data_IF_538115820439
#
_entry.id   IF_538115820439
#
_cell.length_a   1.000
_cell.length_b   1.000
_cell.length_c   1.000
_cell.angle_alpha   90.00
_cell.angle_beta   90.00
_cell.angle_gamma   90.00
#
_symmetry.space_group_name_H-M   'P 1'
#
loop_
_entity.id
_entity.type
_entity.pdbx_description
1 polymer ?
#
# COMPACT_ATOMS: atom_id res chain seq x y z
N UNK A 1 0.20 32.83 12.72
CA UNK A 1 0.76 32.00 11.74
C UNK A 1 -0.29 30.89 11.18
N UNK A 2 -0.51 30.48 10.02
CA UNK A 2 -1.33 29.77 9.59
C UNK A 2 -0.15 28.11 9.75
N UNK A 3 -1.11 27.18 10.43
CA UNK A 3 -0.59 25.60 10.56
C UNK A 3 -0.10 25.22 9.13
N UNK A 4 1.06 24.51 9.16
CA UNK A 4 1.42 23.88 8.22
C UNK A 4 0.72 21.99 7.43
N UNK A 5 0.93 22.01 7.21
CA UNK A 5 0.54 20.50 6.51
C UNK A 5 0.97 19.14 7.71
N UNK A 6 2.48 19.65 8.04
CA UNK A 6 2.99 18.78 8.89
C UNK A 6 2.40 19.17 10.71
N UNK A 7 2.26 20.27 10.94
CA UNK A 7 0.87 20.60 12.28
C UNK A 7 -0.19 19.94 12.27
N UNK A 8 -0.98 20.10 10.53
CA UNK A 8 -2.06 19.28 11.13
C UNK A 8 -2.36 18.35 10.99
N UNK A 9 -1.05 17.32 10.19
CA UNK A 9 -0.83 15.94 10.54
C UNK A 9 -0.82 15.84 12.01
N UNK A 10 0.48 16.16 12.86
CA UNK A 10 0.65 15.80 14.22
C UNK A 10 -0.70 16.45 14.98
N UNK A 11 -1.19 17.51 14.67
CA UNK A 11 -2.27 17.97 15.30
C UNK A 11 -3.68 16.04 15.14
N UNK A 12 -3.88 15.64 14.19
CA UNK A 12 -4.74 14.96 14.40
C UNK A 12 -3.79 13.60 14.95
N UNK A 13 -2.67 13.23 14.50
CA UNK A 13 -2.17 12.12 14.97
C UNK A 13 -2.51 12.11 16.59
N UNK A 14 -2.09 13.39 16.89
CA UNK A 14 -2.40 13.57 18.89
C UNK A 14 -3.92 12.96 19.01
N UNK A 15 -4.95 14.07 18.52
CA UNK A 15 -6.15 13.88 18.79
C UNK A 15 -6.89 12.80 18.34
N UNK A 16 -6.76 12.04 17.25
CA UNK A 16 -7.69 11.25 16.75
C UNK A 16 -6.97 9.58 16.50
N UNK A 17 -8.15 9.24 16.73
CA UNK A 17 -7.88 7.35 17.61
C UNK A 17 -7.18 6.80 15.88
N UNK A 18 -8.64 6.87 15.17
CA UNK A 18 -8.81 6.34 13.51
C UNK A 18 -7.59 6.62 12.83
N UNK A 19 -6.48 7.75 12.76
CA UNK A 19 -5.28 8.41 12.46
C UNK A 19 -4.05 6.84 11.98
N UNK A 20 -3.89 6.13 13.44
CA UNK A 20 -3.25 5.07 13.73
C UNK A 20 -3.88 3.64 13.31
N UNK A 21 -5.07 3.53 12.93
CA UNK A 21 -5.19 2.13 12.50
C UNK A 21 -4.27 1.40 11.02
N UNK A 22 -4.33 2.56 10.29
CA UNK A 22 -3.65 1.79 8.95
C UNK A 22 -2.10 1.63 9.72
N UNK A 23 -1.51 2.02 10.38
CA UNK A 23 0.38 2.07 11.30
C UNK A 23 0.03 1.03 12.11
N UNK A 24 -1.07 0.44 12.69
CA UNK A 24 -1.58 -0.46 13.79
C UNK A 24 -1.29 -1.91 12.64
N UNK A 25 -2.20 -2.07 11.80
CA UNK A 25 -2.47 -3.05 11.16
C UNK A 25 -1.22 -3.57 9.85
N UNK A 26 -0.21 -2.16 9.80
CA UNK A 26 0.54 -2.38 8.81
C UNK A 26 1.59 -3.30 9.99
N UNK A 27 1.86 -3.28 11.36
CA UNK A 27 3.14 -3.44 12.16
C UNK A 27 3.80 -2.43 12.91
N UNK A 28 3.05 -1.40 13.17
CA UNK A 28 3.20 -0.41 14.38
C UNK A 28 2.60 -1.31 16.25
N UNK A 29 3.22 -0.93 16.85
CA UNK A 29 2.78 -2.16 17.90
C UNK A 29 1.75 -0.65 18.66
N UNK A 30 0.81 -1.03 19.01
CA UNK A 30 0.09 -0.26 19.40
C UNK A 30 0.66 0.72 21.14
N UNK A 31 1.54 -0.33 22.07
CA UNK A 31 1.99 0.31 22.94
C UNK A 31 3.25 1.79 22.56
N UNK A 32 3.95 1.20 21.78
CA UNK A 32 4.86 2.47 21.00
C UNK A 32 4.16 3.89 20.73
N UNK A 33 2.91 3.24 20.35
CA UNK A 33 2.10 4.78 19.77
C UNK A 33 1.68 5.68 20.85
N UNK A 34 1.05 4.59 21.84
CA UNK A 34 0.81 5.31 23.13
C UNK A 34 1.99 5.90 24.01
N UNK A 35 3.04 5.40 24.24
CA UNK A 35 4.38 5.96 24.73
C UNK A 35 4.29 7.50 24.13
N UNK A 36 4.28 7.53 23.13
CA UNK A 36 4.83 8.67 21.88
C UNK A 36 3.74 9.55 22.26
N UNK A 37 2.92 9.27 21.72
CA UNK A 37 1.53 10.29 20.88
C UNK A 37 0.88 11.15 21.77
N UNK A 38 1.10 11.36 23.12
CA UNK A 38 1.44 12.77 24.37
C UNK A 38 2.17 13.69 24.48
N UNK A 39 3.40 13.28 23.13
CA UNK A 39 4.55 14.05 22.48
C UNK A 39 4.68 14.84 21.89
N UNK A 40 3.59 14.30 20.68
CA UNK A 40 3.65 14.87 19.19
C UNK A 40 3.39 16.19 19.12
N UNK A 41 3.95 16.95 19.52
CA UNK A 41 4.05 18.55 19.21
C UNK A 41 4.66 19.37 18.65
N UNK A 42 5.99 18.67 18.31
CA UNK A 42 6.60 19.22 16.71
C UNK A 42 7.09 18.03 15.67
N UNK A 43 7.40 18.17 14.46
CA UNK A 43 8.11 17.46 13.89
C UNK A 43 9.25 16.67 14.50
N UNK A 44 9.98 17.41 15.27
CA UNK A 44 11.60 17.39 15.68
C UNK A 44 11.01 16.27 16.77
N UNK A 45 10.47 16.22 17.42
CA UNK A 45 9.97 15.33 18.44
C UNK A 45 9.58 14.00 17.95
N UNK A 46 8.87 14.15 16.87
CA UNK A 46 8.03 12.65 16.13
C UNK A 46 9.23 12.55 15.65
N UNK A 47 10.25 12.56 14.69
CA UNK A 47 11.40 12.31 14.47
C UNK A 47 12.33 11.71 15.36
N UNK A 48 12.41 11.94 16.55
CA UNK A 48 13.23 11.69 17.56
C UNK A 48 12.24 10.68 18.39
N UNK A 49 11.46 11.12 18.85
CA UNK A 49 10.61 9.51 19.11
C UNK A 49 10.74 8.35 18.49
N UNK A 50 10.51 8.37 16.97
CA UNK A 50 10.08 7.13 15.99
C UNK A 50 11.59 6.36 15.86
N UNK A 51 12.67 7.42 15.32
CA UNK A 51 13.94 7.14 15.48
C UNK A 51 14.55 6.19 16.27
N UNK A 52 14.45 6.71 17.89
CA UNK A 52 14.71 5.93 19.11
C UNK A 52 14.34 4.38 19.27
N UNK A 53 12.81 4.59 18.72
CA UNK A 53 12.11 3.18 18.75
C UNK A 53 12.52 2.41 17.34
N UNK A 54 12.71 2.95 16.18
CA UNK A 54 13.12 1.82 15.26
C UNK A 54 14.60 1.31 15.49
N UNK A 55 15.86 2.56 15.89
CA UNK A 55 17.08 2.21 16.24
C UNK A 55 17.00 1.05 17.12
N UNK A 56 16.02 1.12 18.39
CA UNK A 56 16.04 -0.04 19.47
C UNK A 56 15.86 -1.51 18.25
N UNK A 57 15.02 -1.51 17.90
CA UNK A 57 14.19 -2.81 17.19
C UNK A 57 15.26 -3.21 16.23
N UNK A 58 16.09 -1.96 15.25
CA UNK A 58 17.15 -2.52 14.84
C UNK A 58 17.88 -3.44 15.41
N UNK A 59 18.43 -2.39 16.33
CA UNK A 59 19.87 -3.32 17.03
C UNK A 59 19.26 -4.67 17.67
N UNK A 60 18.51 -4.91 18.06
CA UNK A 60 17.39 -6.30 18.23
C UNK A 60 17.49 -7.33 17.10
N UNK A 61 17.75 -6.73 16.39
CA UNK A 61 17.34 -7.21 15.03
C UNK A 61 18.99 -8.26 14.11
N UNK A 62 20.01 -7.01 15.03
CA UNK A 62 21.54 -7.43 14.54
C UNK A 62 21.67 -8.32 15.68
N UNK A 63 20.85 -8.14 17.15
CA UNK A 63 21.29 -9.23 17.97
C UNK A 63 21.10 -10.63 17.69
N UNK A 64 19.83 -10.50 16.92
CA UNK A 64 19.09 -12.17 16.93
C UNK A 64 20.32 -12.79 15.53
N UNK A 65 19.98 -11.63 14.60
CA UNK A 65 21.00 -12.19 13.35
C UNK A 65 22.51 -12.68 13.64
N UNK A 66 22.90 -12.37 14.70
CA UNK A 66 24.23 -12.74 15.18
C UNK A 66 24.09 -14.50 16.18
N UNK A 67 22.89 -14.32 16.59
CA UNK A 67 22.70 -15.55 17.46
C UNK A 67 21.83 -16.38 16.08
N UNK A 68 22.08 -16.61 14.76
CA UNK A 68 21.42 -17.27 13.69
C UNK A 68 19.73 -17.49 13.94
N UNK A 69 19.13 -16.60 15.05
CA UNK A 69 17.54 -16.71 14.65
C UNK A 69 17.13 -15.44 13.44
N UNK A 70 17.52 -15.88 12.60
CA UNK A 70 16.95 -15.41 10.79
C UNK A 70 15.77 -14.90 10.90
N UNK A 71 14.71 -15.51 11.19
CA UNK A 71 13.23 -15.41 11.04
C UNK A 71 12.89 -14.51 11.80
N UNK A 72 13.36 -14.49 13.12
CA UNK A 72 13.27 -13.09 14.05
C UNK A 72 13.35 -11.70 13.69
N UNK A 73 15.08 -12.04 13.24
CA UNK A 73 15.88 -11.35 12.77
C UNK A 73 15.11 -10.38 11.57
N UNK A 74 14.72 -10.77 10.41
CA UNK A 74 13.84 -10.63 9.62
C UNK A 74 12.65 -9.73 9.93
N UNK A 75 11.65 -10.02 10.62
CA UNK A 75 10.75 -9.60 11.38
C UNK A 75 11.24 -8.23 12.13
N UNK A 76 12.16 -8.16 12.71
CA UNK A 76 12.32 -7.14 13.45
C UNK A 76 13.08 -6.01 12.59
N UNK A 77 14.20 -6.00 11.93
CA UNK A 77 14.07 -5.42 10.72
C UNK A 77 13.14 -4.73 9.50
N UNK A 78 12.13 -5.57 9.79
CA UNK A 78 10.73 -4.98 8.76
C UNK A 78 10.29 -4.32 9.62
N UNK A 79 10.38 -4.36 10.73
CA UNK A 79 9.29 -3.53 12.20
C UNK A 79 10.40 -2.36 12.15
N UNK A 80 11.56 -2.16 11.74
CA UNK A 80 12.23 -1.01 12.26
C UNK A 80 12.06 -0.64 10.80
N UNK A 81 11.82 -0.89 9.40
CA UNK A 81 12.40 -0.19 8.54
C UNK A 81 10.56 0.68 8.59
N UNK A 82 9.63 0.22 8.99
CA UNK A 82 8.20 0.41 8.99
C UNK A 82 8.43 2.06 9.94
N UNK A 83 9.36 1.74 11.35
CA UNK A 83 9.21 2.81 12.21
C UNK A 83 9.81 3.97 11.34
N UNK A 84 10.83 3.68 10.87
CA UNK A 84 12.00 4.76 9.80
C UNK A 84 11.03 5.19 8.88
N UNK A 85 9.72 4.49 8.37
CA UNK A 85 8.85 5.15 7.32
C UNK A 85 7.72 6.37 7.81
N UNK A 86 7.68 5.68 8.92
CA UNK A 86 6.56 7.28 10.10
C UNK A 86 7.62 8.46 9.68
N UNK A 87 8.95 8.64 10.06
CA UNK A 87 9.81 9.96 10.03
C UNK A 87 9.71 10.43 8.62
N UNK A 88 10.20 9.86 7.30
CA UNK A 88 9.69 10.35 6.01
C UNK A 88 8.19 10.50 5.91
N UNK A 89 7.46 9.61 6.21
CA UNK A 89 6.33 9.86 5.97
C UNK A 89 5.66 11.08 6.31
N UNK A 90 5.91 11.58 7.48
CA UNK A 90 5.53 12.90 8.35
C UNK A 90 5.73 14.16 7.21
N UNK A 91 7.28 13.79 6.59
CA UNK A 91 7.88 15.52 5.66
C UNK A 91 6.77 14.78 3.95
N UNK A 92 5.52 15.88 3.73
CA UNK A 92 5.16 15.52 2.53
C UNK A 92 5.69 16.08 1.47
N UNK A 93 6.66 17.41 1.43
CA UNK A 93 7.88 17.70 0.55
C UNK A 93 8.97 16.58 -0.10
N UNK A 94 9.14 16.65 -1.31
CA UNK A 94 10.39 16.03 -1.28
C UNK A 94 12.02 17.01 -1.25
N UNK A 95 12.43 16.56 -0.15
CA UNK A 95 13.37 17.12 0.67
C UNK A 95 14.49 16.01 0.83
N UNK A 96 15.91 16.93 1.16
CA UNK A 96 17.30 15.92 1.97
C UNK A 96 16.35 15.02 2.82
N UNK A 97 16.23 16.00 3.68
CA UNK A 97 15.62 15.59 5.18
C UNK A 97 14.58 14.17 4.79
N UNK A 98 13.60 13.83 3.65
CA UNK A 98 13.15 13.03 3.34
C UNK A 98 13.65 11.66 2.75
N UNK A 99 14.27 12.22 2.00
CA UNK A 99 15.22 10.77 1.38
C UNK A 99 16.01 10.48 1.90
N UNK A 100 16.80 10.95 3.30
CA UNK A 100 17.87 10.94 4.56
C UNK A 100 16.76 9.46 5.20
N UNK A 101 15.72 9.59 5.35
CA UNK A 101 15.02 8.79 6.18
C UNK A 101 13.92 8.02 5.11
N UNK A 102 13.65 7.92 4.26
CA UNK A 102 13.87 7.29 3.10
C UNK A 102 14.52 6.15 3.08
N UNK A 103 15.93 6.01 2.27
CA UNK A 103 17.23 5.41 2.63
C UNK A 103 17.50 4.71 3.86
N UNK A 104 17.37 5.51 5.00
CA UNK A 104 17.61 4.14 6.62
C UNK A 104 16.34 3.35 6.60
N UNK A 105 15.11 3.84 5.74
CA UNK A 105 13.94 2.85 6.10
C UNK A 105 14.14 1.63 5.16
N UNK A 106 14.86 1.77 3.35
CA UNK A 106 14.80 1.26 2.77
C UNK A 106 16.36 0.17 3.23
N UNK A 107 17.33 0.41 3.63
CA UNK A 107 18.31 -0.07 4.05
C UNK A 107 17.87 -0.98 5.53
N UNK A 108 16.86 -0.87 6.41
CA UNK A 108 16.45 -1.77 7.22
C UNK A 108 15.74 -3.11 6.55
N UNK A 109 14.86 -2.87 5.78
CA UNK A 109 13.95 -3.83 4.45
C UNK A 109 15.12 -4.74 3.85
N UNK A 110 16.07 -3.99 3.09
CA UNK A 110 17.14 -4.87 2.83
C UNK A 110 17.73 -5.60 3.25
N UNK A 111 17.93 -5.68 4.78
CA UNK A 111 18.97 -6.73 5.72
C UNK A 111 17.85 -7.38 5.77
N UNK A 112 16.67 -7.04 6.00
CA UNK A 112 15.29 -8.13 6.44
C UNK A 112 15.31 -9.27 4.83
N UNK A 113 15.09 -8.62 3.72
CA UNK A 113 15.32 -9.38 2.67
C UNK A 113 16.20 -10.24 2.47
N UNK A 114 17.89 -9.59 2.76
CA UNK A 114 18.57 -11.16 2.82
C UNK A 114 18.97 -11.97 3.66
N UNK A 115 17.96 -11.65 5.09
CA UNK A 115 17.93 -12.89 5.95
C UNK A 115 16.34 -14.19 5.54
N UNK A 116 15.82 -13.19 4.76
CA UNK A 116 15.01 -13.85 4.18
C UNK A 116 14.88 -15.10 3.18
N UNK A 117 13.86 -16.54 3.54
CA UNK A 117 14.36 -17.23 2.87
C UNK A 117 13.53 -17.34 1.38
N UNK A 118 12.80 -16.61 1.16
CA UNK A 118 11.55 -16.11 -0.07
C UNK A 118 13.26 -15.32 -0.91
N UNK A 119 13.21 -15.48 -2.30
CA UNK A 119 13.83 -14.96 -2.98
C UNK A 119 13.10 -13.50 -3.49
N UNK A 120 14.17 -12.35 -2.91
CA UNK A 120 13.40 -10.86 -3.61
C UNK A 120 14.42 -10.17 -4.43
N UNK A 121 13.95 -9.69 -5.33
CA UNK A 121 14.65 -8.69 -6.76
C UNK A 121 14.15 -7.21 -6.57
N UNK A 122 15.14 -6.15 -6.57
CA UNK A 122 14.26 -4.88 -6.77
C UNK A 122 14.51 -4.89 -8.62
N UNK A 123 13.71 -3.96 -8.48
CA UNK A 123 13.39 -3.96 -10.28
C UNK A 123 12.88 -2.25 -10.22
N UNK A 124 13.05 -1.64 -11.60
CA UNK A 124 12.42 -0.25 -12.07
C UNK A 124 11.44 -0.67 -12.87
N UNK A 125 10.65 0.06 -13.10
CA UNK A 125 9.95 0.14 -14.89
C UNK A 125 10.11 2.15 -15.09
N UNK A 126 10.65 1.94 -16.57
CA UNK A 126 10.13 3.21 -17.15
C UNK A 126 9.06 3.92 -17.38
N UNK A 127 9.08 5.20 -17.03
CA UNK A 127 7.68 5.95 -16.68
C UNK A 127 8.10 7.11 -17.52
N UNK A 128 8.23 7.53 -19.27
CA UNK A 128 8.54 8.42 -20.18
C UNK A 128 10.14 8.54 -19.30
N UNK A 129 10.55 9.68 -19.22
CA UNK A 129 12.15 9.59 -18.38
C UNK A 129 12.38 9.37 -17.35
N UNK A 130 11.53 8.67 -16.41
CA UNK A 130 11.56 8.72 -15.36
C UNK A 130 11.19 7.06 -15.26
N UNK A 131 11.56 6.67 -13.31
CA UNK A 131 10.87 5.55 -13.12
C UNK A 131 10.52 5.09 -12.08
N UNK A 132 9.39 4.07 -12.19
CA UNK A 132 9.21 3.53 -10.79
C UNK A 132 9.60 2.55 -10.36
N UNK A 133 10.13 2.19 -9.06
CA UNK A 133 10.72 1.23 -8.62
C UNK A 133 9.79 0.41 -7.19
N UNK A 134 10.31 -0.94 -8.28
CA UNK A 134 9.50 -2.39 -7.28
C UNK A 134 10.63 -3.18 -6.86
N UNK A 135 9.44 -4.56 -6.14
CA UNK A 135 10.04 -5.32 -5.87
C UNK A 135 9.51 -6.42 -5.56
N UNK A 136 10.13 -7.82 -6.61
CA UNK A 136 9.42 -9.21 -6.32
C UNK A 136 10.08 -10.06 -5.37
N UNK A 137 8.77 -10.79 -4.98
CA UNK A 137 8.85 -11.48 -3.61
C UNK A 137 8.55 -12.83 -4.27
N UNK A 138 9.51 -13.60 -4.50
CA UNK A 138 9.67 -15.33 -5.72
C UNK A 138 9.01 -16.11 -4.35
N UNK A 139 8.48 -17.07 -4.11
CA UNK A 139 8.34 -18.29 -3.69
C UNK A 139 9.10 -19.59 -4.33
N UNK A 140 9.47 -20.57 -3.71
CA UNK A 140 9.86 -21.63 -4.42
C UNK A 140 8.66 -22.44 -5.62
N UNK A 141 7.91 -22.40 -5.20
CA UNK A 141 6.78 -23.10 -6.56
C UNK A 141 5.63 -22.14 -6.37
N UNK A 142 5.43 -21.25 -6.83
CA UNK A 142 4.45 -20.28 -7.34
C UNK A 142 3.36 -21.02 -7.89
N UNK A 143 2.04 -20.44 -7.51
CA UNK A 143 0.67 -20.95 -7.79
C UNK A 143 0.28 -19.54 -8.82
N UNK A 144 0.53 -18.64 -8.52
CA UNK A 144 0.60 -17.74 -9.39
C UNK A 144 1.21 -16.34 -8.96
N UNK A 145 1.09 -14.77 -9.49
CA UNK A 145 1.10 -13.52 -9.62
C UNK A 145 0.17 -12.95 -8.79
N UNK A 146 0.08 -12.17 -7.66
CA UNK A 146 -0.69 -10.63 -6.83
C UNK A 146 0.54 -9.52 -7.29
N UNK A 147 -0.11 -8.79 -7.85
CA UNK A 147 -0.05 -7.21 -7.94
C UNK A 147 -0.56 -6.53 -6.96
N UNK A 148 0.28 -5.94 -6.10
CA UNK A 148 -0.32 -4.94 -4.92
C UNK A 148 -0.54 -3.98 -5.42
N UNK A 149 -0.98 -3.09 -5.18
CA UNK A 149 -1.64 -1.49 -6.01
C UNK A 149 -1.38 -0.88 -4.42
N UNK A 150 -0.44 -0.21 -4.10
CA UNK A 150 -0.79 1.11 -3.07
C UNK A 150 -1.82 1.78 -3.17
N UNK A 151 -2.21 1.86 -1.96
CA UNK A 151 -3.06 3.53 -1.75
C UNK A 151 -2.17 4.78 -1.91
N UNK A 152 -2.64 5.69 -2.30
CA UNK A 152 -1.71 6.91 -2.63
C UNK A 152 -0.59 7.73 -1.38
N UNK A 153 -0.88 7.68 0.00
CA UNK A 153 0.02 7.93 0.63
C UNK A 153 0.76 6.73 1.40
N UNK A 154 1.28 5.84 0.58
CA UNK A 154 1.63 4.63 1.01
C UNK A 154 3.00 4.42 0.37
N UNK A 155 3.64 3.70 0.84
CA UNK A 155 5.15 2.27 -0.07
C UNK A 155 4.75 1.54 -0.37
N UNK A 156 5.51 0.60 -0.75
CA UNK A 156 5.46 -0.75 -1.06
C UNK A 156 5.88 -1.61 0.19
N UNK A 157 6.86 -0.91 0.85
CA UNK A 157 7.34 -1.51 2.34
C UNK A 157 6.07 -1.87 3.27
N UNK A 158 5.74 -0.56 3.38
CA UNK A 158 4.24 -0.45 4.10
C UNK A 158 3.76 -1.56 4.40
N UNK A 159 3.31 -2.11 3.03
CA UNK A 159 2.43 -3.16 2.48
C UNK A 159 3.71 -4.19 3.03
N UNK A 160 4.03 -4.76 3.60
CA UNK A 160 4.49 -5.81 3.71
C UNK A 160 4.42 -7.14 4.56
N UNK A 161 3.63 -6.80 5.36
CA UNK A 161 2.46 -7.66 5.82
C UNK A 161 1.25 -8.45 4.67
N UNK A 162 0.78 -8.32 3.64
CA UNK A 162 0.15 -8.26 2.85
C UNK A 162 1.29 -9.13 2.43
N UNK A 163 2.17 -8.79 1.27
CA UNK A 163 3.51 -9.68 1.22
C UNK A 163 3.87 -11.03 1.67
N UNK A 164 4.03 -10.78 2.78
CA UNK A 164 3.91 -11.86 3.82
C UNK A 164 2.56 -13.28 3.47
N UNK A 165 1.58 -12.84 3.56
CA UNK A 165 0.29 -13.55 3.20
C UNK A 165 0.06 -14.09 2.27
N UNK A 166 0.37 -13.52 0.87
CA UNK A 166 0.35 -14.00 -0.41
C UNK A 166 1.49 -15.17 -0.37
N UNK A 167 2.71 -14.41 -0.11
CA UNK A 167 3.75 -15.49 -0.27
C UNK A 167 3.14 -17.00 0.84
N UNK A 168 2.87 -17.01 1.67
CA UNK A 168 2.83 -17.67 2.47
C UNK A 168 1.86 -18.84 1.65
N UNK A 169 1.09 -18.49 0.95
CA UNK A 169 -0.13 -19.66 -0.12
C UNK A 169 0.37 -19.55 -1.56
N UNK A 170 1.91 -18.89 -1.52
CA UNK A 170 2.59 -19.86 -3.14
C UNK A 170 2.35 -18.76 -4.31
N UNK A 171 2.38 -17.32 -3.60
CA UNK A 171 1.66 -16.24 -4.47
C UNK A 171 3.24 -15.50 -4.89
N UNK A 172 4.21 -15.12 -6.18
CA UNK A 172 4.89 -14.34 -6.01
C UNK A 172 4.09 -12.83 -6.39
N UNK A 173 5.12 -11.96 -5.42
CA UNK A 173 4.07 -10.62 -5.05
C UNK A 173 4.91 -9.93 -5.90
N UNK A 174 4.17 -8.93 -6.71
CA UNK A 174 4.73 -7.62 -7.50
C UNK A 174 3.93 -6.57 -6.84
N UNK A 175 5.50 -5.91 -6.19
CA UNK A 175 5.02 -4.70 -5.51
C UNK A 175 5.29 -3.55 -6.04
N UNK A 176 4.68 -2.41 -6.46
CA UNK A 176 5.44 -1.04 -7.07
C UNK A 176 5.16 -0.16 -5.90
N UNK A 177 6.16 1.34 -6.45
CA UNK A 177 5.61 2.67 -5.91
C UNK A 177 5.10 3.24 -7.06
N UNK A 178 4.11 3.76 -7.51
CA UNK A 178 3.76 4.22 -8.58
C UNK A 178 3.90 5.58 -8.40
N UNK A 179 3.36 6.60 -9.32
CA UNK A 179 3.34 8.00 -9.57
C UNK A 179 3.03 8.70 -8.52
N UNK A 180 3.81 9.37 -7.69
CA UNK A 180 3.58 9.84 -6.82
C UNK A 180 3.28 9.15 -4.82
N UNK A 181 3.68 7.95 -5.47
CA UNK A 181 4.63 7.08 -4.56
C UNK A 181 6.02 6.51 -3.95
N UNK A 182 5.94 6.79 -2.50
CA UNK A 182 7.32 6.11 -2.08
C UNK A 182 8.85 6.47 -2.35
N UNK A 183 9.47 5.36 -3.21
CA UNK A 183 10.94 5.71 -3.84
C UNK A 183 10.15 6.96 -5.07
N UNK A 184 9.50 6.31 -6.08
CA UNK A 184 9.18 6.72 -7.09
C UNK A 184 9.00 8.36 -6.92
N UNK A 185 8.17 9.00 -6.06
CA UNK A 185 8.05 10.73 -5.97
C UNK A 185 9.68 11.07 -5.38
N UNK A 186 9.90 9.87 -3.79
CA UNK A 186 10.85 10.95 -3.35
C UNK A 186 12.37 10.75 -4.22
N UNK A 187 12.60 9.69 -4.68
CA UNK A 187 14.29 9.67 -5.45
C UNK A 187 13.77 10.83 -6.81
N UNK A 188 12.51 10.00 -7.52
CA UNK A 188 12.78 10.97 -9.35
C UNK A 188 11.73 11.85 -9.35
N UNK A 189 10.86 12.44 -8.61
CA UNK A 189 9.84 13.07 -8.10
C UNK A 189 9.00 13.16 -9.35
N UNK A 190 8.48 12.20 -10.01
CA UNK A 190 7.55 11.81 -10.22
C UNK A 190 6.12 11.84 -9.09
N UNK A 191 5.47 12.87 -9.89
CA UNK A 191 4.58 12.97 -9.77
C UNK A 191 2.79 12.38 -10.36
N UNK A 192 2.00 12.28 -9.75
CA UNK A 192 0.61 11.31 -10.17
C UNK A 192 0.07 12.11 -11.06
N UNK A 193 -0.65 11.58 -12.17
CA UNK A 193 -1.91 11.99 -13.06
C UNK A 193 -2.35 10.87 -13.47
N UNK A 194 -3.26 10.66 -13.51
CA UNK A 194 -4.49 10.19 -14.13
C UNK A 194 -4.22 9.09 -15.24
N UNK A 195 -3.75 9.75 -16.08
CA UNK A 195 -2.82 9.46 -17.51
C UNK A 195 -1.38 8.65 -17.27
N UNK A 196 -0.53 8.62 -15.96
CA UNK A 196 0.62 8.19 -15.32
C UNK A 196 0.00 7.13 -14.65
N UNK A 197 -0.77 7.31 -14.43
CA UNK A 197 -1.50 5.61 -12.97
C UNK A 197 -1.85 4.68 -14.41
N UNK A 198 -2.77 5.29 -15.55
CA UNK A 198 -2.93 4.13 -16.63
C UNK A 198 -1.64 3.40 -17.10
N UNK A 199 -0.92 4.31 -17.53
CA UNK A 199 0.24 3.84 -18.23
C UNK A 199 1.15 2.67 -17.35
N UNK A 200 1.29 3.30 -15.84
CA UNK A 200 1.94 2.78 -14.78
C UNK A 200 1.27 1.56 -14.79
N UNK A 201 -0.46 1.12 -14.60
CA UNK A 201 -0.92 -0.21 -14.03
C UNK A 201 -0.79 -1.09 -15.49
N UNK A 202 -1.08 -0.54 -16.52
CA UNK A 202 -0.99 -1.47 -17.72
C UNK A 202 0.52 -1.84 -17.54
N UNK A 203 1.62 -0.98 -17.95
CA UNK A 203 3.38 -1.34 -17.88
C UNK A 203 3.80 -2.12 -16.63
N UNK A 204 3.01 -2.11 -15.55
CA UNK A 204 2.99 -3.28 -14.32
C UNK A 204 2.33 -4.81 -14.77
N UNK A 205 1.22 -4.90 -15.27
CA UNK A 205 0.89 -6.04 -15.66
C UNK A 205 1.38 -6.57 -17.10
N UNK A 206 1.96 -5.74 -17.67
CA UNK A 206 2.74 -6.35 -18.93
C UNK A 206 4.25 -6.97 -18.44
N UNK A 207 4.76 -6.20 -17.86
CA UNK A 207 5.87 -6.80 -17.06
C UNK A 207 6.00 -7.89 -16.20
N UNK A 208 4.75 -8.03 -15.43
CA UNK A 208 4.49 -9.56 -14.78
C UNK A 208 4.21 -10.79 -15.52
N UNK A 209 2.76 -10.40 -16.54
CA UNK A 209 2.59 -11.44 -17.39
C UNK A 209 4.11 -11.79 -18.15
N UNK A 210 4.86 -11.25 -18.54
CA UNK A 210 6.23 -11.07 -19.62
C UNK A 210 7.48 -12.06 -18.61
N UNK A 211 7.44 -11.69 -17.29
CA UNK A 211 8.43 -12.38 -16.27
C UNK A 211 7.90 -13.33 -16.01
N UNK A 212 6.82 -13.60 -15.71
CA UNK A 212 5.82 -15.02 -14.99
C UNK A 212 5.01 -15.69 -15.99
N UNK A 213 5.43 -15.97 -17.51
CA UNK A 213 4.29 -16.33 -18.57
C UNK A 213 4.06 -17.76 -17.98
N UNK A 214 2.49 -17.92 -18.00
CA UNK A 214 2.00 -19.14 -18.04
C UNK A 214 1.18 -18.93 -16.02
N UNK A 215 1.20 -18.15 -15.43
CA UNK A 215 1.00 -17.78 -14.09
C UNK A 215 0.05 -16.94 -14.41
N UNK A 216 -1.32 -17.18 -13.62
CA UNK A 216 -2.32 -16.51 -13.49
C UNK A 216 -2.14 -15.19 -12.77
N UNK A 217 -2.46 -13.84 -13.47
CA UNK A 217 -2.06 -12.42 -13.02
C UNK A 217 -3.44 -12.03 -12.29
N UNK A 218 -2.76 -12.00 -10.83
CA UNK A 218 -4.06 -11.22 -10.37
C UNK A 218 -3.78 -9.80 -9.69
N UNK A 219 -4.84 -8.66 -8.75
CA UNK A 219 -4.53 -7.44 -8.62
C UNK A 219 -5.46 -7.62 -7.00
N UNK A 220 -4.69 -6.76 -6.38
CA UNK A 220 -5.01 -6.57 -5.19
C UNK A 220 -4.93 -4.93 -4.68
N UNK A 221 -5.41 -4.01 -4.05
CA UNK A 221 -5.71 -2.86 -3.95
C UNK A 221 -6.48 -2.31 -2.81
N UNK A 222 -5.87 -1.36 -2.29
CA UNK A 222 -6.84 -1.04 -1.20
C UNK A 222 -7.16 0.57 -1.23
N UNK A 223 -8.49 1.13 -1.26
CA UNK A 223 -8.80 2.61 -1.40
C UNK A 223 -8.14 3.32 -2.97
N UNK A 224 -7.33 4.32 -2.90
CA UNK A 224 -6.80 4.81 -4.60
C UNK A 224 -6.38 3.86 -5.40
N UNK A 225 -5.24 2.53 -4.28
CA UNK A 225 -5.26 1.46 -5.07
C UNK A 225 -6.23 0.58 -5.62
N UNK A 226 -7.52 0.64 -4.84
CA UNK A 226 -8.25 -0.80 -5.36
C UNK A 226 -9.48 0.08 -6.61
N UNK A 227 -9.37 1.37 -6.21
CA UNK A 227 -9.89 2.27 -8.04
C UNK A 227 -8.46 1.96 -8.93
N UNK A 228 -7.69 1.60 -9.24
CA UNK A 228 -6.03 1.29 -9.74
C UNK A 228 -6.31 -0.72 -10.26
N UNK A 229 -6.80 -0.96 -9.08
CA UNK A 229 -7.07 -2.08 -9.70
C UNK A 229 -8.41 -2.45 -10.36
N UNK A 230 -9.19 -1.99 -9.83
CA UNK A 230 -10.49 -1.95 -10.57
C UNK A 230 -10.03 -1.82 -12.43
N UNK A 231 -9.11 -0.23 -12.48
CA UNK A 231 -9.07 -0.12 -14.23
C UNK A 231 -8.26 -1.22 -14.46
N UNK A 232 -7.04 -1.97 -14.06
CA UNK A 232 -6.60 -3.29 -14.03
C UNK A 232 -7.31 -4.67 -14.79
N UNK A 233 -8.75 -4.48 -13.92
CA UNK A 233 -9.59 -5.50 -14.33
C UNK A 233 -9.88 -5.62 -15.77
N UNK A 234 -9.61 -4.76 -16.38
CA UNK A 234 -10.12 -4.52 -17.62
C UNK A 234 -8.85 -5.33 -18.69
N UNK A 235 -7.64 -5.52 -18.28
CA UNK A 235 -6.97 -5.53 -19.36
C UNK A 235 -7.06 -7.18 -19.60
N UNK A 236 -6.64 -7.64 -20.63
CA UNK A 236 -7.42 -9.51 -20.51
C UNK A 236 -6.41 -10.18 -19.91
N UNK A 237 -5.13 -9.77 -19.74
CA UNK A 237 -3.83 -10.54 -19.20
C UNK A 237 -3.89 -10.76 -17.77
N UNK A 238 -5.27 -9.81 -17.22
CA UNK A 238 -5.38 -10.25 -16.01
C UNK A 238 -6.62 -11.24 -15.70
N UNK A 239 -6.36 -12.08 -14.47
CA UNK A 239 -7.15 -12.90 -14.08
C UNK A 239 -8.50 -12.70 -13.34
N UNK A 240 -7.86 -12.45 -12.16
CA UNK A 240 -8.63 -11.83 -11.20
C UNK A 240 -8.57 -10.62 -10.32
N UNK A 241 -9.37 -9.84 -9.70
CA UNK A 241 -9.21 -7.95 -8.87
C UNK A 241 -9.52 -8.20 -7.71
N UNK A 242 -9.01 -8.00 -6.64
CA UNK A 242 -9.57 -7.77 -5.15
C UNK A 242 -9.27 -6.21 -4.86
N UNK A 243 -10.62 -5.45 -4.84
CA UNK A 243 -10.59 -3.96 -4.89
C UNK A 243 -11.88 -3.84 -3.18
N UNK A 244 -10.25 -3.43 -2.05
CA UNK A 244 -10.97 -2.57 -0.75
C UNK A 244 -11.35 -1.82 -1.12
N UNK A 245 -12.21 -0.73 -0.64
CA UNK A 245 -12.96 0.54 -0.20
C UNK A 245 -12.57 1.10 -1.39
N UNK A 246 -12.66 1.01 -3.26
CA UNK A 246 -12.43 1.57 -3.52
C UNK A 246 -12.82 3.03 -3.68
N UNK A 247 -11.49 4.16 -3.62
CA UNK A 247 -12.14 5.84 -3.90
C UNK A 247 -12.70 6.11 -5.46
N UNK A 248 -13.51 6.81 -5.35
CA UNK A 248 -14.22 7.57 -6.60
C UNK A 248 -13.62 8.54 -6.90
N UNK A 249 -14.27 9.53 -8.31
CA UNK A 249 -14.05 10.50 -8.61
C UNK A 249 -15.78 11.34 -8.39
N UNK A 250 -15.26 12.33 -7.56
CA UNK A 250 -17.02 12.93 -7.42
C UNK A 250 -17.37 12.99 -6.29
N UNK A 251 -17.32 12.14 -5.50
CA UNK A 251 -17.66 11.96 -4.49
C UNK A 251 -17.06 13.12 -3.37
N UNK A 252 -18.50 13.75 -2.72
CA UNK A 252 -17.73 14.97 -1.42
C UNK A 252 -17.33 14.14 -0.49
N UNK A 253 -16.14 13.55 -0.10
CA UNK A 253 -15.44 12.86 0.73
C UNK A 253 -15.16 14.13 1.31
N UNK A 254 -14.91 13.62 2.74
CA UNK A 254 -14.94 14.73 3.76
C UNK A 254 -13.14 14.48 4.25
N UNK A 255 -12.35 14.22 3.13
CA UNK A 255 -10.77 14.39 3.71
C UNK A 255 -10.54 15.32 5.02
N UNK A 256 -9.73 14.66 5.56
CA UNK A 256 -9.16 15.26 6.47
C UNK A 256 -7.99 16.47 5.93
N UNK A 257 -8.06 17.98 6.20
CA UNK A 257 -7.28 19.01 5.48
C UNK A 257 -6.14 18.57 5.53
N UNK A 258 -5.27 17.84 6.41
CA UNK A 258 -3.73 17.25 6.40
C UNK A 258 -3.45 16.76 4.99
N UNK A 259 -4.46 15.67 4.91
CA UNK A 259 -4.66 14.60 4.09
C UNK A 259 -4.87 15.22 2.66
N UNK A 260 -5.52 15.91 2.66
CA UNK A 260 -5.97 16.71 1.27
C UNK A 260 -4.62 17.99 0.66
N UNK A 261 -4.16 18.62 2.14
CA UNK A 261 -2.49 19.26 1.75
C UNK A 261 -1.65 18.01 1.14
N UNK A 262 -1.41 16.91 2.02
CA UNK A 262 -0.54 15.99 1.50
C UNK A 262 -0.54 15.79 -0.08
N UNK A 263 -1.75 15.33 -0.66
CA UNK A 263 -1.72 14.76 -2.40
C UNK A 263 -1.31 15.82 -3.03
N UNK A 264 -1.70 17.25 -2.61
CA UNK A 264 -0.50 17.85 -3.66
C UNK A 264 0.33 18.27 -3.80
N UNK A 265 1.39 17.41 -2.79
CA UNK A 265 3.16 17.62 -3.24
C UNK A 265 2.95 16.03 -3.74
N UNK A 266 2.12 14.93 -3.98
CA UNK A 266 2.54 13.90 -4.93
C UNK A 266 1.78 13.65 -5.85
N UNK A 267 0.33 14.96 -5.97
CA UNK A 267 -0.22 14.18 -7.50
C UNK A 267 -0.10 16.25 -8.11
N UNK A 268 -0.32 15.78 -9.62
CA UNK A 268 -0.32 16.91 -10.66
C UNK A 268 -1.37 17.65 -10.88
N UNK A 269 -2.65 16.68 -10.89
CA UNK A 269 -4.17 16.62 -10.86
C UNK A 269 -4.61 16.96 -9.16
N UNK A 270 -6.10 17.32 -9.13
CA UNK A 270 -6.74 17.23 -8.09
C UNK A 270 -6.64 16.20 -7.57
N UNK A 271 -7.34 15.06 -8.26
CA UNK A 271 -7.65 13.61 -8.17
C UNK A 271 -7.11 13.09 -9.13
N UNK A 272 -6.33 11.75 -9.15
CA UNK A 272 -5.54 10.88 -10.33
C UNK A 272 -6.55 9.53 -9.78
N UNK A 273 -7.76 9.62 -10.48
CA UNK A 273 -8.43 8.17 -10.30
C UNK A 273 -8.98 7.75 -11.54
N UNK A 274 -9.55 6.53 -11.92
CA UNK A 274 -10.36 6.20 -12.97
C UNK A 274 -11.33 6.37 -12.79
N UNK A 275 -12.24 6.95 -14.14
CA UNK A 275 -13.36 7.38 -13.68
C UNK A 275 -14.54 6.07 -14.09
N UNK A 276 -14.99 5.31 -13.25
CA UNK A 276 -15.38 3.42 -13.24
C UNK A 276 -16.29 3.53 -14.54
N UNK A 277 -17.32 4.72 -14.33
CA UNK A 277 -18.34 4.80 -15.48
C UNK A 277 -18.10 4.12 -17.16
N UNK A 278 -17.08 4.67 -17.40
CA UNK A 278 -15.85 4.72 -18.64
C UNK A 278 -15.38 3.02 -18.78
N UNK A 279 -15.04 2.45 -18.08
CA UNK A 279 -14.31 0.89 -17.80
C UNK A 279 -15.18 0.55 -18.30
N UNK A 280 -14.79 -0.20 -19.44
CA UNK A 280 -14.87 -1.69 -19.82
C UNK A 280 -14.60 -3.12 -18.99
N UNK A 281 -15.33 -2.60 -17.73
CA UNK A 281 -15.33 -4.13 -17.22
C UNK A 281 -14.94 -5.46 -17.81
N UNK A 282 -13.85 -6.22 -17.53
CA UNK A 282 -13.88 -7.56 -18.47
C UNK A 282 -13.37 -9.16 -17.08
N UNK A 283 -12.66 -8.72 -16.41
CA UNK A 283 -12.28 -10.03 -15.60
C UNK A 283 -13.39 -9.58 -14.19
N UNK A 284 -13.22 -11.29 -13.46
CA UNK A 284 -14.23 -11.05 -12.42
C UNK A 284 -13.23 -10.00 -11.09
N UNK A 285 -14.22 -9.44 -10.49
CA UNK A 285 -13.87 -8.29 -9.36
C UNK A 285 -14.48 -9.05 -8.10
N UNK A 286 -14.00 -9.14 -6.77
CA UNK A 286 -14.24 -9.57 -5.03
C UNK A 286 -14.40 -7.89 -4.97
N UNK A 287 -15.28 -7.42 -4.58
CA UNK A 287 -14.83 -5.85 -3.67
C UNK A 287 -15.45 -6.30 -2.34
N UNK A 288 -14.55 -5.48 -1.89
CA UNK A 288 -14.84 -5.15 0.13
C UNK A 288 -15.25 -4.03 0.27
N UNK A 289 -15.98 -3.73 1.16
CA UNK A 289 -16.74 -2.63 1.75
C UNK A 289 -16.99 -2.77 3.44
N UNK A 290 -16.89 -1.54 3.97
CA UNK A 290 -16.96 -1.27 5.38
C UNK A 290 -18.13 -0.63 5.30
N UNK A 291 -19.11 -1.02 5.93
CA UNK A 291 -20.58 -0.25 6.10
C UNK A 291 -20.25 1.23 6.85
N UNK A 292 -19.91 1.46 7.74
CA UNK A 292 -18.85 2.17 8.99
C UNK A 292 -18.17 3.58 7.99
N UNK A 293 -17.70 3.18 6.39
CA UNK A 293 -16.93 3.79 5.63
C UNK A 293 -17.64 5.53 5.42
N UNK A 294 -16.51 6.81 5.77
CA UNK A 294 -17.63 7.36 5.71
C UNK A 294 -16.62 8.47 4.77
N UNK A 295 -16.06 7.41 3.65
CA UNK A 295 -14.93 8.24 2.63
C UNK A 295 -15.75 8.07 1.50
N UNK A 296 -16.25 6.25 1.40
CA UNK A 296 -16.59 6.16 0.37
C UNK A 296 -18.57 4.89 0.56
N UNK A 297 -19.49 5.67 -0.07
CA UNK A 297 -20.59 5.37 0.19
C UNK A 297 -21.21 4.34 -0.07
N UNK A 298 -21.99 3.80 0.40
CA UNK A 298 -23.02 1.96 0.56
C UNK A 298 -23.41 2.11 -1.22
N UNK A 299 -24.24 3.19 -1.27
CA UNK A 299 -24.77 3.55 -2.92
C UNK A 299 -23.56 3.45 -4.06
N UNK A 300 -22.42 4.31 -3.98
CA UNK A 300 -21.76 4.13 -4.71
C UNK A 300 -20.74 2.70 -5.04
N UNK A 301 -20.55 2.00 -3.87
CA UNK A 301 -20.15 0.52 -3.86
C UNK A 301 -21.51 -0.52 -4.31
N UNK A 302 -22.49 -0.08 -4.97
CA UNK A 302 -23.87 -1.11 -5.25
C UNK A 302 -23.93 -0.85 -6.76
N UNK A 303 -23.92 0.56 -6.96
CA UNK A 303 -23.82 0.78 -8.37
C UNK A 303 -22.43 0.59 -9.04
N UNK A 304 -21.44 0.91 -8.51
CA UNK A 304 -20.08 -0.10 -9.16
C UNK A 304 -20.44 -1.35 -9.37
N UNK A 305 -20.54 -2.23 -8.25
CA UNK A 305 -20.98 -3.82 -8.40
C UNK A 305 -21.73 -3.89 -8.87
N UNK A 306 -23.07 -3.63 -9.93
CA UNK A 306 -23.77 -3.63 -10.58
C UNK A 306 -23.08 -3.80 -12.02
N UNK A 307 -22.26 -2.83 -12.08
CA UNK A 307 -21.40 -2.47 -13.80
C UNK A 307 -20.00 -3.84 -13.78
N UNK A 308 -20.06 -4.36 -12.69
CA UNK A 308 -19.28 -5.27 -12.73
C UNK A 308 -19.58 -6.74 -13.35
N UNK A 309 -18.48 -7.90 -13.91
CA UNK A 309 -18.91 -8.58 -15.07
C UNK A 309 -19.37 -9.83 -14.12
N UNK A 310 -19.84 -10.77 -14.86
CA UNK A 310 -20.27 -12.61 -13.72
C UNK A 310 -19.06 -12.79 -13.20
N UNK A 311 -18.76 -13.17 -12.27
CA UNK A 311 -18.25 -14.01 -10.88
C UNK A 311 -17.74 -13.15 -10.10
N UNK A 312 -18.74 -11.58 -10.32
CA UNK A 312 -18.17 -10.35 -9.04
C UNK A 312 -18.73 -11.22 -8.20
N UNK A 313 -18.08 -10.24 -6.73
CA UNK A 313 -18.74 -11.11 -5.55
C UNK A 313 -18.55 -9.81 -4.69
N UNK A 314 -19.56 -9.54 -3.37
CA UNK A 314 -19.24 -8.42 -2.48
C UNK A 314 -19.38 -8.94 -1.01
N UNK A 315 -18.47 -8.35 -0.35
CA UNK A 315 -18.60 -8.87 0.47
C UNK A 315 -18.46 -7.35 1.81
N UNK A 316 -19.17 -7.54 2.63
CA UNK A 316 -19.60 -6.34 3.45
C UNK A 316 -19.19 -6.85 4.89
N UNK A 317 -18.88 -5.76 5.35
CA UNK A 317 -18.24 -5.42 7.28
C UNK A 317 -19.46 -4.30 8.25
N UNK A 318 -19.99 -4.98 8.80
CA UNK A 318 -21.07 -3.95 9.86
C UNK A 318 -20.14 -2.83 10.39
N UNK A 319 -18.79 -3.16 10.87
CA UNK A 319 -18.38 -2.63 11.71
C UNK A 319 -17.17 -1.89 11.28
N UNK A 320 -16.69 -1.93 9.95
CA UNK A 320 -15.67 -1.07 9.21
C UNK A 320 -15.88 -0.13 8.95
N UNK A 321 -14.68 0.56 8.90
CA UNK A 321 -14.85 1.56 8.01
C UNK A 321 -13.60 1.65 7.21
N UNK A 322 -13.61 2.64 6.65
CA UNK A 322 -12.09 2.84 5.44
C UNK A 322 -11.14 1.59 5.23
N UNK A 323 -11.08 0.88 4.03
CA UNK A 323 -9.87 0.17 3.87
C UNK A 323 -10.16 -1.00 4.73
N UNK A 324 -11.34 -1.28 5.75
CA UNK A 324 -11.43 -2.38 6.49
C UNK A 324 -10.34 -2.70 7.05
N UNK A 325 -9.69 -1.88 8.09
CA UNK A 325 -8.40 -2.08 8.53
C UNK A 325 -8.06 -2.90 9.21
N UNK A 326 -9.31 -3.64 10.51
CA UNK A 326 -8.96 -4.70 10.97
C UNK A 326 -9.48 -5.97 10.30
N UNK A 327 -9.89 -6.39 9.23
CA UNK A 327 -10.21 -7.20 8.24
C UNK A 327 -9.33 -7.54 7.37
N UNK A 328 -7.97 -6.79 7.22
CA UNK A 328 -7.54 -6.97 6.63
C UNK A 328 -6.81 -8.47 6.12
N UNK A 329 -6.65 -8.79 7.13
CA UNK A 329 -5.86 -10.68 7.58
C UNK A 329 -6.87 -11.31 6.78
N UNK A 330 -8.00 -11.26 6.95
CA UNK A 330 -8.86 -11.83 6.43
C UNK A 330 -9.44 -12.02 5.46
N UNK A 331 -9.64 -10.30 4.78
CA UNK A 331 -9.98 -10.07 3.23
C UNK A 331 -8.73 -11.00 2.30
N UNK A 332 -7.27 -10.80 3.15
CA UNK A 332 -6.19 -11.68 2.17
C UNK A 332 -6.57 -13.48 2.22
N UNK A 333 -7.21 -13.17 3.41
CA UNK A 333 -7.23 -14.76 3.05
C UNK A 333 -8.48 -15.10 2.03
N UNK A 334 -9.26 -14.50 2.31
CA UNK A 334 -10.69 -15.06 0.91
C UNK A 334 -9.96 -14.55 -0.32
N UNK A 335 -9.22 -13.29 -0.73
CA UNK A 335 -8.92 -13.23 -1.39
C UNK A 335 -8.25 -14.54 -2.11
N UNK A 336 -6.96 -14.82 -1.71
CA UNK A 336 -6.26 -15.69 -1.97
C UNK A 336 -7.45 -17.74 -2.12
N UNK A 337 -8.14 -17.61 -1.10
CA UNK A 337 -9.16 -18.66 -1.77
C UNK A 337 -9.54 -18.38 -3.11
N UNK A 338 -10.31 -17.11 -3.37
CA UNK A 338 -10.65 -16.90 -4.56
C UNK A 338 -10.14 -16.87 -5.66
N UNK A 339 -8.90 -16.88 -5.21
CA UNK A 339 -7.90 -16.35 -6.35
C UNK A 339 -7.40 -17.61 -6.88
N UNK A 340 -7.45 -19.04 -6.48
CA UNK A 340 -7.57 -19.98 -6.49
C UNK A 340 -8.59 -21.10 -7.46
N UNK A 341 -9.92 -20.24 -7.55
CA UNK A 341 -10.52 -20.76 -8.18
C UNK A 341 -10.63 -20.65 -9.19
N UNK A 342 -10.93 -22.06 -10.65
CA UNK A 342 -11.01 -21.63 -11.34
C UNK A 342 -12.47 -20.46 -12.09
N UNK A 343 -12.25 -19.65 -12.90
CA UNK A 343 -12.75 -18.53 -13.93
C UNK A 343 -14.56 -19.83 -14.06
N UNK A 344 -15.58 -18.84 -13.22
CA UNK A 344 -16.66 -19.40 -13.69
C UNK A 344 -16.93 -18.30 -15.24
N UNK A 345 -16.86 -19.47 -16.06
CA UNK A 345 -17.13 -18.89 -17.33
C UNK A 345 -18.43 -18.27 -18.05
#
# INVERSE_FOLDING_TARGET
MAKTTIDKTLLTANLFDGFWDRWIVHGVEKQDIETLRSSYLTKDIWVDGWRKLADKKFLEAEKLAQNDSFTEAEMKFRAAGLYYQLMQWLIPERKTEKIGWLNVSLSAFEKADKLSQIKTKYVQLPIGEQHCFGRLRIPDEPAGVVIIINPLDSTKEELFTYELDFISKGYIVVSFDGPGQGQTFTFEGLRGTTKRWEAFIDDVIDFSSNTFPNLPINLFGTSSGAAWALYGSCNPKVNKTVAVSPAFIGEAITLPDYFVERTRFVLKEEKALPAFELLPFRNPVMLFHGKQDVMVSDSNIYHLYEQLPQGKRLVEYEEEGHCCNYKLAEIREKSMKWFATEKEV
#
